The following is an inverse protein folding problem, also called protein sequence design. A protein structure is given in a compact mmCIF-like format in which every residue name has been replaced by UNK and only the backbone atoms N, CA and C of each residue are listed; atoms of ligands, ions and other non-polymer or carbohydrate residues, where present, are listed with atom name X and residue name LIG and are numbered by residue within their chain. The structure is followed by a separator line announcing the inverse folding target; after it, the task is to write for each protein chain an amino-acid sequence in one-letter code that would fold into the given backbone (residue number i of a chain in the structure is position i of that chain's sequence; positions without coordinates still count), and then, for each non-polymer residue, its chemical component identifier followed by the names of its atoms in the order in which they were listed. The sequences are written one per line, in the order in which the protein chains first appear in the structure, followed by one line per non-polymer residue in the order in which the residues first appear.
data_IF_970066161250
#
_entry.id   IF_970066161250
#
_cell.length_a   1.000
_cell.length_b   1.000
_cell.length_c   1.000
_cell.angle_alpha   90.00
_cell.angle_beta   90.00
_cell.angle_gamma   90.00
#
_symmetry.space_group_name_H-M   'P 1'
#
loop_
_entity.id
_entity.type
_entity.pdbx_description
1 polymer ?
#
# COMPACT_ATOMS: atom_id res chain seq x y z
N UNK A 1 -20.95 8.81 19.87
CA UNK A 1 -21.10 7.24 19.30
C UNK A 1 -19.63 6.66 18.03
N UNK A 2 -19.91 5.67 17.87
CA UNK A 2 -18.75 5.00 16.88
C UNK A 2 -20.14 4.47 15.90
N UNK A 3 -20.00 4.77 14.58
CA UNK A 3 -20.60 4.25 13.43
C UNK A 3 -19.97 3.00 12.46
N UNK A 4 -20.33 2.13 12.34
CA UNK A 4 -19.87 1.61 10.86
C UNK A 4 -20.00 2.16 9.81
N UNK A 5 -19.03 2.17 9.25
CA UNK A 5 -18.73 2.53 7.76
C UNK A 5 -18.64 1.39 6.86
N UNK A 6 -17.98 0.69 6.89
CA UNK A 6 -17.87 -0.58 6.19
C UNK A 6 -18.06 -1.41 6.68
N UNK A 7 -18.83 -2.86 6.14
CA UNK A 7 -18.84 -3.88 6.46
C UNK A 7 -17.64 -4.63 6.22
N UNK A 8 -17.81 -6.73 6.32
CA UNK A 8 -17.08 -7.48 6.44
C UNK A 8 -17.57 -7.33 4.13
N UNK A 9 -19.09 -7.45 4.13
CA UNK A 9 -19.70 -7.35 2.06
C UNK A 9 -19.17 -6.42 1.55
N UNK A 10 -19.24 -5.51 2.05
CA UNK A 10 -18.90 -3.80 1.32
C UNK A 10 -17.23 -3.95 1.07
N UNK A 11 -16.43 -4.51 2.31
CA UNK A 11 -15.14 -4.36 1.97
C UNK A 11 -14.38 -5.25 1.11
N UNK A 12 -15.37 -6.55 0.80
CA UNK A 12 -15.05 -7.55 0.03
C UNK A 12 -15.47 -7.08 -1.54
N UNK A 13 -16.08 -6.04 -1.73
CA UNK A 13 -16.31 -6.05 -2.57
C UNK A 13 -15.63 -4.52 -3.66
N UNK A 14 -15.15 -3.89 -2.62
CA UNK A 14 -14.33 -2.49 -2.62
C UNK A 14 -13.12 -3.53 -3.10
N UNK A 15 -12.33 -4.01 -2.48
CA UNK A 15 -11.14 -5.17 -2.62
C UNK A 15 -11.39 -6.01 -4.33
N UNK A 16 -12.35 -6.34 -4.15
CA UNK A 16 -12.79 -6.88 -5.84
C UNK A 16 -12.55 -5.69 -6.73
N UNK A 17 -13.47 -4.74 -6.93
CA UNK A 17 -13.67 -3.83 -7.68
C UNK A 17 -11.99 -3.23 -7.74
N UNK A 18 -11.31 -3.15 -7.07
CA UNK A 18 -10.27 -2.33 -6.98
C UNK A 18 -9.35 -3.31 -7.52
N UNK A 19 -9.19 -4.38 -7.71
CA UNK A 19 -8.60 -5.38 -8.19
C UNK A 19 -8.55 -5.60 -9.93
N UNK A 20 -10.00 -5.13 -9.94
CA UNK A 20 -10.05 -5.37 -11.75
C UNK A 20 -9.49 -3.95 -11.73
N UNK A 21 -9.62 -2.62 -11.10
CA UNK A 21 -9.38 -1.62 -11.22
C UNK A 21 -8.22 -1.32 -11.96
N UNK A 22 -7.03 -1.86 -11.20
CA UNK A 22 -5.43 -2.21 -11.19
C UNK A 22 -5.20 -2.95 -12.69
N UNK A 23 -5.77 -4.20 -12.66
CA UNK A 23 -5.87 -4.94 -14.32
C UNK A 23 -6.19 -3.94 -15.81
N UNK A 24 -6.95 -3.10 -15.04
CA UNK A 24 -7.42 -2.42 -16.36
C UNK A 24 -6.17 -1.06 -16.35
N UNK A 25 -6.12 -0.59 -15.35
CA UNK A 25 -4.99 0.74 -15.83
C UNK A 25 -3.94 0.69 -15.93
N UNK A 26 -3.27 -1.10 -16.01
CA UNK A 26 -2.09 -1.57 -16.60
C UNK A 26 -2.01 -2.02 -17.62
N UNK A 27 -3.50 -2.21 -18.20
CA UNK A 27 -3.25 -2.94 -19.30
C UNK A 27 -2.73 -4.71 -19.22
N UNK A 28 -3.31 -4.93 -17.91
CA UNK A 28 -2.76 -6.54 -18.18
C UNK A 28 -2.34 -6.42 -16.72
N UNK A 29 -1.16 -7.15 -15.87
CA UNK A 29 -0.53 -7.44 -14.66
C UNK A 29 0.88 -7.60 -15.09
N UNK A 30 1.36 -7.21 -15.98
CA UNK A 30 2.85 -7.47 -16.41
C UNK A 30 3.55 -6.66 -15.76
N UNK A 31 4.80 -7.28 -15.15
CA UNK A 31 5.79 -5.87 -14.55
C UNK A 31 4.56 -5.64 -13.03
N UNK A 32 4.00 -5.62 -12.61
CA UNK A 32 2.95 -5.37 -11.69
C UNK A 32 3.41 -5.50 -10.19
N UNK A 33 3.98 -5.03 -9.08
CA UNK A 33 4.66 -5.18 -7.60
C UNK A 33 3.51 -4.54 -7.02
N UNK A 34 2.78 -4.94 -6.05
CA UNK A 34 2.44 -4.40 -4.97
C UNK A 34 3.33 -4.20 -3.47
N UNK A 35 3.58 -2.63 -3.01
CA UNK A 35 4.03 -2.72 -1.84
C UNK A 35 2.50 -2.00 -0.73
N UNK A 36 2.63 -3.00 0.53
CA UNK A 36 1.81 -2.53 1.85
C UNK A 36 2.47 -1.73 2.22
N UNK A 37 2.05 -0.86 3.12
CA UNK A 37 2.06 0.26 3.87
C UNK A 37 1.87 -0.49 5.52
N UNK A 38 2.79 -0.42 6.30
CA UNK A 38 2.43 -0.60 7.36
C UNK A 38 1.60 0.08 8.05
N UNK A 39 0.54 -0.72 9.15
CA UNK A 39 0.36 -1.88 9.36
C UNK A 39 -0.62 -2.64 8.37
N UNK A 40 -1.87 -2.07 8.28
CA UNK A 40 -2.76 -2.81 7.74
C UNK A 40 -2.66 -2.86 6.40
N UNK A 41 -1.83 -1.81 5.41
CA UNK A 41 -2.27 -2.04 3.71
C UNK A 41 -1.63 -2.77 3.50
N UNK A 42 -0.72 -3.62 4.09
CA UNK A 42 0.41 -5.16 3.93
C UNK A 42 -1.04 -6.46 3.61
N UNK A 43 -2.03 -6.12 4.52
CA UNK A 43 -2.54 -7.17 4.99
C UNK A 43 -3.94 -7.08 3.02
N UNK A 44 -3.94 -5.96 2.91
CA UNK A 44 -4.62 -5.09 1.59
C UNK A 44 -4.32 -5.91 0.76
N UNK A 45 -2.76 -5.17 0.57
CA UNK A 45 -1.85 -5.99 -0.73
C UNK A 45 -1.71 -7.58 -0.82
N UNK A 46 -1.55 -8.21 0.02
CA UNK A 46 -2.16 -9.35 0.30
C UNK A 46 -3.04 -10.58 -0.70
N UNK A 47 -4.01 -9.48 0.22
CA UNK A 47 -5.58 -9.78 -0.68
C UNK A 47 -5.90 -9.53 -1.85
N UNK A 48 -5.53 -8.64 -2.48
CA UNK A 48 -5.35 -8.06 -3.67
C UNK A 48 -3.99 -8.95 -4.54
N UNK A 49 -3.27 -9.53 -4.50
CA UNK A 49 -2.37 -10.25 -4.72
C UNK A 49 -3.33 -11.71 -5.07
N UNK A 50 -4.18 -12.45 -3.65
CA UNK A 50 -4.34 -13.21 -3.70
C UNK A 50 -5.64 -13.17 -4.96
N UNK A 51 -6.37 -12.04 -4.87
CA UNK A 51 -7.17 -12.05 -6.40
C UNK A 51 -6.82 -11.92 -7.53
N UNK A 52 -5.52 -11.63 -7.55
CA UNK A 52 -4.77 -11.00 -8.85
C UNK A 52 -4.21 -12.67 -9.43
N UNK A 53 -3.65 -13.46 -8.82
CA UNK A 53 -3.75 -15.01 -8.73
C UNK A 53 -4.74 -15.82 -9.06
N UNK A 54 -5.88 -15.24 -9.03
CA UNK A 54 -7.72 -16.38 -9.30
C UNK A 54 -7.73 -15.69 -10.39
N UNK A 55 -7.72 -14.71 -10.82
CA UNK A 55 -8.30 -13.83 -11.94
C UNK A 55 -7.20 -13.95 -12.81
N UNK A 56 -5.90 -13.98 -13.12
CA UNK A 56 -4.97 -13.92 -14.37
C UNK A 56 -3.95 -15.11 -13.88
N UNK A 57 -3.88 -15.55 -13.20
CA UNK A 57 -3.22 -17.04 -12.67
C UNK A 57 -1.35 -16.43 -12.39
N UNK A 58 -1.49 -15.35 -12.42
CA UNK A 58 0.31 -15.19 -12.12
C UNK A 58 0.27 -15.08 -10.26
N UNK A 59 1.70 -14.91 -10.11
CA UNK A 59 1.90 -14.48 -8.64
C UNK A 59 2.39 -13.66 -8.89
N UNK A 60 2.09 -11.91 -8.17
CA UNK A 60 2.20 -10.97 -7.86
C UNK A 60 3.27 -10.72 -6.99
N UNK A 61 4.40 -10.07 -6.66
CA UNK A 61 5.53 -9.88 -5.81
C UNK A 61 4.36 -8.99 -5.04
N UNK A 62 5.15 -9.01 -3.43
CA UNK A 62 4.26 -8.09 -2.26
C UNK A 62 5.08 -7.96 -1.28
N UNK A 63 5.55 -6.71 -1.21
CA UNK A 63 6.29 -6.00 -0.02
C UNK A 63 5.70 -5.18 0.87
N UNK A 64 6.37 -5.28 1.88
CA UNK A 64 5.63 -4.24 3.07
C UNK A 64 7.22 -2.54 2.93
N UNK A 65 6.18 -1.85 3.20
CA UNK A 65 6.82 -1.24 3.78
C UNK A 65 6.48 -0.45 4.67
N UNK A 66 7.60 -0.07 5.63
CA UNK A 66 7.66 0.48 6.79
C UNK A 66 7.85 2.40 6.93
N UNK A 67 6.98 3.20 6.54
CA UNK A 67 7.41 4.05 6.60
C UNK A 67 7.72 4.87 8.04
N UNK A 68 7.92 4.52 9.40
CA UNK A 68 7.62 5.36 10.63
C UNK A 68 9.12 6.00 10.64
N UNK A 69 10.43 5.96 9.91
CA UNK A 69 11.51 6.30 9.82
C UNK A 69 11.20 8.11 8.86
N UNK A 70 10.35 8.02 8.08
CA UNK A 70 10.24 8.98 6.93
C UNK A 70 9.02 9.83 7.56
N UNK A 71 8.69 9.51 8.69
CA UNK A 71 7.38 10.62 9.34
C UNK A 71 7.73 11.39 10.06
N UNK A 72 7.77 12.70 9.96
CA UNK A 72 8.60 13.76 10.84
C UNK A 72 7.78 14.29 12.05
N UNK A 73 6.49 13.40 12.04
CA UNK A 73 5.74 13.51 13.22
C UNK A 73 5.58 12.59 14.74
N UNK A 74 5.94 11.44 14.08
CA UNK A 74 6.43 10.16 15.03
C UNK A 74 7.26 10.37 16.60
N UNK A 75 8.18 11.95 16.49
CA UNK A 75 9.01 12.36 17.20
C UNK A 75 7.85 12.74 18.40
N UNK A 76 6.43 13.26 17.80
CA UNK A 76 5.21 14.03 19.16
C UNK A 76 4.33 12.85 19.87
N UNK A 77 4.49 11.58 19.41
CA UNK A 77 3.56 10.15 19.93
C UNK A 77 3.82 10.10 21.07
N UNK A 78 3.18 10.49 22.64
CA UNK A 78 4.02 10.44 23.99
C UNK A 78 3.57 8.31 24.17
N UNK A 79 3.19 8.05 23.20
CA UNK A 79 2.45 6.49 23.30
C UNK A 79 3.14 5.65 22.27
N UNK A 80 4.16 6.09 21.25
CA UNK A 80 5.25 5.51 20.96
C UNK A 80 6.64 4.94 21.85
N UNK A 81 6.21 3.83 22.29
CA UNK A 81 7.49 3.11 23.10
C UNK A 81 8.48 2.54 22.28
N UNK A 82 9.00 3.23 21.12
CA UNK A 82 10.16 2.79 20.49
C UNK A 82 10.56 3.69 19.16
N UNK A 83 11.98 3.91 19.32
CA UNK A 83 12.85 4.41 18.72
C UNK A 83 12.44 3.73 17.54
N UNK A 84 12.05 4.44 16.58
CA UNK A 84 12.05 3.44 15.21
C UNK A 84 13.81 2.34 15.09
N UNK A 85 13.31 1.68 14.93
CA UNK A 85 14.27 0.50 15.06
C UNK A 85 14.29 0.74 13.97
N UNK A 86 16.02 0.53 13.03
CA UNK A 86 16.11 0.71 11.57
C UNK A 86 15.98 -1.12 11.50
N UNK A 87 14.95 -0.96 10.94
CA UNK A 87 14.78 -1.91 10.39
C UNK A 87 14.56 -1.72 9.07
N UNK A 88 15.51 -2.15 8.28
CA UNK A 88 16.15 -1.98 6.61
C UNK A 88 14.65 -2.64 5.99
N UNK A 89 13.75 -1.77 5.39
CA UNK A 89 12.39 -1.55 5.06
C UNK A 89 12.60 -2.39 3.60
N UNK A 90 13.43 -3.16 3.16
CA UNK A 90 13.73 -3.69 2.28
C UNK A 90 12.54 -4.06 1.49
N UNK A 91 11.93 -3.90 0.22
CA UNK A 91 10.70 -4.59 -0.12
C UNK A 91 11.03 -5.70 -0.39
N UNK A 92 12.00 -6.21 -0.96
CA UNK A 92 12.32 -7.56 -0.85
C UNK A 92 12.37 -8.37 -2.21
N UNK A 93 12.24 -7.15 -3.17
CA UNK A 93 12.68 -7.44 -4.94
C UNK A 93 12.99 -6.04 -5.44
N UNK A 94 13.63 -6.05 -6.52
CA UNK A 94 13.46 -5.12 -7.76
C UNK A 94 12.23 -4.26 -7.68
N UNK A 95 12.40 -2.96 -7.39
CA UNK A 95 11.26 -2.18 -8.64
C UNK A 95 11.80 -1.20 -9.71
N UNK A 96 12.93 -1.65 -9.76
CA UNK A 96 13.41 -1.04 -11.50
C UNK A 96 12.27 -1.23 -12.20
N UNK A 97 11.89 -0.36 -13.08
CA UNK A 97 11.01 0.12 -14.16
C UNK A 97 9.75 -1.01 -13.94
N UNK A 98 9.15 -1.07 -13.35
CA UNK A 98 8.27 -1.99 -12.08
C UNK A 98 6.68 -0.89 -12.41
N UNK A 99 5.68 -1.53 -12.31
CA UNK A 99 4.33 -0.62 -11.86
C UNK A 99 4.29 -1.03 -10.56
N UNK A 100 4.71 -0.17 -9.92
CA UNK A 100 4.40 -0.43 -8.61
C UNK A 100 2.68 0.33 -7.97
N UNK A 101 2.21 -0.48 -7.23
CA UNK A 101 0.89 -0.30 -6.48
C UNK A 101 1.16 -0.29 -5.30
N UNK A 102 0.99 1.22 -4.41
CA UNK A 102 1.08 1.48 -3.00
C UNK A 102 -0.29 1.16 -2.40
N UNK A 103 -0.08 0.11 -1.58
CA UNK A 103 -1.52 0.03 -1.33
C UNK A 103 -1.50 0.33 0.35
N UNK A 104 -2.95 1.06 0.91
CA UNK A 104 -3.29 1.87 2.45
C UNK A 104 -4.56 1.49 2.33
N UNK A 105 -4.73 1.65 4.17
CA UNK A 105 -6.64 1.23 4.36
C UNK A 105 -6.69 2.89 4.44
N UNK A 106 -6.58 3.56 4.86
CA UNK A 106 -6.60 5.35 4.50
C UNK A 106 -6.12 6.30 4.30
N UNK A 107 -6.70 6.72 3.17
CA UNK A 107 -5.91 8.36 3.41
C UNK A 107 -6.74 9.55 3.69
N UNK A 108 -5.88 9.87 4.26
CA UNK A 108 -6.27 11.61 4.95
C UNK A 108 -5.25 12.63 4.50
N UNK A 109 -4.34 13.11 5.25
CA UNK A 109 -3.57 14.00 4.85
C UNK A 109 -2.39 13.96 4.03
N UNK A 110 -2.66 12.51 3.51
CA UNK A 110 -1.20 12.33 2.40
C UNK A 110 0.11 11.94 2.97
N UNK A 111 0.12 12.26 4.01
CA UNK A 111 1.53 12.33 5.08
C UNK A 111 2.16 11.20 4.68
N UNK A 112 1.28 9.81 4.89
CA UNK A 112 1.36 8.93 5.12
C UNK A 112 2.54 8.29 3.44
N UNK A 113 1.39 8.48 2.33
CA UNK A 113 1.65 8.16 1.33
C UNK A 113 2.98 9.23 0.43
N UNK A 114 3.63 10.44 0.66
CA UNK A 114 4.33 11.40 0.62
C UNK A 114 5.75 10.45 1.79
N UNK A 115 5.87 10.16 2.63
CA UNK A 115 6.80 9.07 2.99
C UNK A 115 6.95 8.42 2.17
N UNK A 116 5.75 7.30 1.91
CA UNK A 116 5.87 5.98 1.28
C UNK A 116 6.56 6.40 -0.55
N UNK A 117 6.34 7.31 -0.41
CA UNK A 117 7.31 7.75 -2.07
C UNK A 117 8.62 7.82 -2.07
N UNK A 118 9.27 8.74 -0.69
CA UNK A 118 10.31 8.89 -0.50
C UNK A 118 11.10 7.64 -0.30
N UNK A 119 10.26 6.54 0.31
CA UNK A 119 11.36 5.74 1.08
C UNK A 119 11.17 4.66 -0.40
N UNK A 120 10.21 4.66 -1.48
CA UNK A 120 10.24 4.03 -2.53
C UNK A 120 11.40 4.20 -3.53
N UNK A 121 11.46 6.12 -3.65
CA UNK A 121 12.96 6.24 -4.64
C UNK A 121 13.70 5.68 -4.09
N UNK A 122 14.30 5.90 -2.85
CA UNK A 122 15.38 5.42 -2.16
C UNK A 122 15.99 3.94 -2.77
N UNK A 123 15.24 2.99 -2.52
CA UNK A 123 15.02 1.36 -2.81
C UNK A 123 15.25 1.47 -4.28
N UNK A 124 14.53 2.25 -5.56
CA UNK A 124 14.84 2.03 -6.64
C UNK A 124 13.96 3.40 -7.36
N UNK A 125 13.96 3.08 -8.98
CA UNK A 125 13.28 4.19 -10.21
C UNK A 125 12.11 3.23 -10.69
N UNK A 126 10.58 2.81 -10.16
CA UNK A 126 9.65 2.64 -10.44
C UNK A 126 9.19 3.32 -12.05
N UNK A 127 8.81 2.54 -12.99
CA UNK A 127 7.69 3.02 -14.12
C UNK A 127 6.44 3.71 -13.88
N UNK A 128 5.77 3.49 -12.88
CA UNK A 128 4.61 3.72 -12.54
C UNK A 128 4.32 3.42 -11.21
N UNK A 129 4.50 4.69 -10.10
CA UNK A 129 3.46 4.96 -8.94
C UNK A 129 2.09 4.79 -8.98
N UNK A 130 1.30 3.73 -8.71
CA UNK A 130 -0.12 3.92 -8.49
C UNK A 130 -0.52 3.95 -7.07
N UNK A 131 -1.50 4.31 -6.19
CA UNK A 131 -2.15 4.30 -5.21
C UNK A 131 -3.57 3.52 -5.07
N UNK A 132 -3.55 2.66 -4.14
CA UNK A 132 -4.83 1.67 -4.23
C UNK A 132 -5.47 2.21 -2.56
N UNK A 133 -5.91 2.94 -2.57
CA UNK A 133 -6.51 3.06 -1.24
C UNK A 133 -8.07 2.48 -1.09
N UNK A 134 -8.39 1.97 0.73
CA UNK A 134 -9.44 1.38 0.70
C UNK A 134 -11.05 2.36 1.20
N UNK A 135 -10.15 3.52 1.75
CA UNK A 135 -11.10 4.47 2.07
C UNK A 135 -10.21 5.66 2.07
N UNK A 136 -11.31 6.64 1.31
CA UNK A 136 -10.88 8.04 0.97
C UNK A 136 -11.47 8.60 1.91
N UNK A 137 -10.58 9.63 3.00
CA UNK A 137 -11.35 10.35 4.57
C UNK A 137 -11.48 11.43 3.95
N UNK A 138 -10.93 12.11 2.88
CA UNK A 138 -10.85 13.56 2.37
C UNK A 138 -9.84 14.25 3.71
N UNK A 139 -9.71 15.73 3.47
CA UNK A 139 -8.77 16.53 4.54
C UNK A 139 -10.02 17.06 5.35
N UNK A 140 -9.87 17.35 6.63
CA UNK A 140 -10.71 18.21 7.64
C UNK A 140 -10.78 19.80 6.65
#
# INVERSE_FOLDING_TARGET
MAKEVSDAITMKRALTRMTYEIIEKNKGVDGIVLVGIKTRGIYLAKRIAARLQQLEDVTIPVGELDISLYRDDIHHDPNAKHEPVVKDSQIGFDINDKHVILVDDVLFTGRTIRAALDALMDQGRPKTINLAILVDRGTP
#
